data_IF_553737735988
#
_entry.id   IF_553737735988
#
_cell.length_a   1.000
_cell.length_b   1.000
_cell.length_c   1.000
_cell.angle_alpha   90.00
_cell.angle_beta   90.00
_cell.angle_gamma   90.00
#
_symmetry.space_group_name_H-M   'P 1'
#
loop_
_entity.id
_entity.type
_entity.pdbx_description
1 polymer ?
#
# COMPACT_ATOMS: atom_id res chain seq x y z
N UNK A 1 -7.16 -37.78 -82.46
CA UNK A 1 -5.65 -36.95 -83.36
C UNK A 1 -6.22 -35.30 -83.18
N UNK A 2 -5.23 -34.80 -82.10
CA UNK A 2 -5.23 -33.52 -81.72
C UNK A 2 -4.83 -33.52 -80.38
N UNK A 3 -3.40 -33.41 -79.90
CA UNK A 3 -2.97 -33.03 -78.60
C UNK A 3 -3.29 -32.02 -77.96
N UNK A 4 -3.22 -31.93 -76.86
CA UNK A 4 -3.88 -30.60 -75.90
C UNK A 4 -2.06 -29.80 -75.77
N UNK A 5 -1.75 -29.00 -75.81
CA UNK A 5 -0.89 -27.77 -75.26
C UNK A 5 -0.92 -27.48 -73.59
N UNK A 6 0.33 -28.04 -72.98
CA UNK A 6 0.82 -27.27 -71.73
C UNK A 6 0.53 -25.55 -71.56
N UNK A 7 0.14 -25.07 -70.65
CA UNK A 7 -0.20 -24.15 -70.32
C UNK A 7 1.04 -23.51 -69.08
N UNK A 8 1.93 -22.98 -69.58
CA UNK A 8 3.54 -22.74 -68.35
C UNK A 8 2.45 -21.61 -67.36
N UNK A 9 2.83 -22.11 -65.73
CA UNK A 9 2.85 -21.17 -64.82
C UNK A 9 4.06 -20.21 -65.10
N UNK A 10 3.55 -19.27 -65.27
CA UNK A 10 4.52 -17.65 -65.26
C UNK A 10 4.52 -17.41 -63.10
N UNK A 11 5.19 -17.73 -62.32
CA UNK A 11 5.09 -17.73 -60.47
C UNK A 11 6.11 -16.28 -61.22
N UNK A 12 5.25 -15.57 -60.60
CA UNK A 12 5.91 -13.84 -59.94
C UNK A 12 6.17 -14.07 -59.10
N UNK A 13 7.30 -14.25 -58.43
CA UNK A 13 8.24 -13.89 -57.19
C UNK A 13 7.66 -12.36 -56.92
N UNK A 14 7.20 -12.13 -55.26
CA UNK A 14 6.79 -11.05 -55.06
C UNK A 14 8.33 -11.03 -53.94
N UNK A 15 9.34 -10.48 -54.24
CA UNK A 15 10.31 -9.37 -53.36
C UNK A 15 9.31 -8.57 -52.33
N UNK A 16 9.73 -8.83 -51.09
CA UNK A 16 8.97 -8.65 -49.41
C UNK A 16 10.18 -7.58 -49.56
N UNK A 17 10.06 -6.31 -49.76
CA UNK A 17 11.62 -5.36 -48.93
C UNK A 17 10.95 -5.20 -47.10
N UNK A 18 11.43 -6.04 -46.72
CA UNK A 18 11.68 -5.50 -44.90
C UNK A 18 12.67 -4.66 -44.75
N UNK A 19 11.92 -3.88 -44.66
CA UNK A 19 12.68 -2.32 -43.99
C UNK A 19 12.53 -2.93 -42.66
N UNK A 20 13.82 -3.17 -41.82
CA UNK A 20 14.00 -3.07 -40.26
C UNK A 20 13.03 -1.69 -39.71
N UNK A 21 11.94 -1.85 -38.97
CA UNK A 21 11.03 -1.13 -38.52
C UNK A 21 12.35 -1.09 -37.08
N UNK A 22 13.62 -0.09 -36.93
CA UNK A 22 14.40 0.93 -36.04
C UNK A 22 12.84 1.58 -35.33
N UNK A 23 12.52 0.51 -33.96
CA UNK A 23 11.92 0.73 -33.07
C UNK A 23 13.21 2.21 -32.14
N UNK A 24 12.18 3.77 -32.09
CA UNK A 24 12.96 4.68 -31.40
C UNK A 24 14.01 3.45 -30.30
N UNK A 25 15.11 3.54 -30.03
CA UNK A 25 15.42 3.50 -28.61
C UNK A 25 14.72 4.60 -27.68
N UNK A 26 14.33 3.51 -26.44
CA UNK A 26 14.49 5.00 -25.34
C UNK A 26 15.13 5.01 -25.17
N UNK A 27 15.56 6.65 -24.93
CA UNK A 27 16.82 6.79 -24.02
C UNK A 27 16.87 7.17 -22.81
N UNK A 28 17.59 6.26 -22.47
CA UNK A 28 18.43 6.10 -20.92
C UNK A 28 17.80 6.69 -19.75
N UNK A 29 17.01 6.56 -18.86
CA UNK A 29 16.67 7.58 -18.00
C UNK A 29 17.59 8.33 -17.20
N UNK A 30 17.56 9.67 -16.73
CA UNK A 30 18.67 10.34 -16.76
C UNK A 30 18.73 10.26 -14.93
N UNK A 31 19.63 10.25 -14.02
CA UNK A 31 19.98 9.92 -13.13
C UNK A 31 19.32 10.74 -11.83
N UNK A 32 18.61 10.72 -11.41
CA UNK A 32 17.78 12.01 -10.43
C UNK A 32 19.26 12.89 -9.76
N UNK A 33 19.23 14.40 -10.33
CA UNK A 33 19.61 15.51 -9.38
C UNK A 33 19.29 15.68 -8.52
N UNK A 34 18.03 15.17 -7.42
CA UNK A 34 17.51 15.52 -6.75
C UNK A 34 17.76 14.52 -5.36
N UNK A 35 17.52 14.68 -3.83
CA UNK A 35 17.16 13.88 -2.65
C UNK A 35 16.36 12.71 -3.24
N UNK A 36 16.38 11.61 -2.99
CA UNK A 36 16.21 10.26 -3.28
C UNK A 36 16.48 9.02 -2.28
N UNK A 37 15.03 8.26 -1.93
CA UNK A 37 15.49 6.81 -1.06
C UNK A 37 15.99 6.00 -1.99
N UNK A 38 17.46 5.04 -1.74
CA UNK A 38 17.75 4.19 -2.21
C UNK A 38 16.35 3.24 -1.45
N UNK A 39 15.67 2.74 -1.79
CA UNK A 39 14.65 1.83 -1.59
C UNK A 39 14.89 0.32 -2.62
N UNK A 40 15.29 -0.88 -1.48
CA UNK A 40 15.21 -1.77 -2.68
C UNK A 40 14.10 -2.49 -3.06
N UNK A 41 14.44 -2.97 -4.66
CA UNK A 41 12.96 -3.46 -5.15
C UNK A 41 12.31 -4.56 -4.66
N UNK A 42 12.90 -5.35 -4.01
CA UNK A 42 12.56 -6.97 -3.29
C UNK A 42 11.92 -6.82 -2.20
N UNK A 43 12.67 -5.91 -0.87
CA UNK A 43 12.56 -5.90 0.25
C UNK A 43 11.90 -4.66 0.44
N UNK A 44 11.46 -3.63 0.09
CA UNK A 44 10.72 -2.53 -0.12
C UNK A 44 11.97 -1.43 1.13
N UNK A 45 12.97 -1.95 1.86
CA UNK A 45 13.78 -1.61 2.75
C UNK A 45 14.29 -0.49 2.14
N UNK A 46 15.09 0.91 2.42
CA UNK A 46 16.04 1.68 2.16
C UNK A 46 17.52 1.80 2.74
N UNK A 47 18.80 1.77 2.14
CA UNK A 47 19.81 2.06 2.54
C UNK A 47 19.87 3.20 2.89
N UNK A 48 20.13 3.02 4.37
CA UNK A 48 20.61 3.48 5.17
C UNK A 48 22.29 4.16 5.66
N UNK A 49 22.27 5.52 6.35
CA UNK A 49 23.98 5.46 6.35
C UNK A 49 23.96 5.54 8.48
N UNK A 50 24.44 4.46 8.44
CA UNK A 50 24.44 3.99 10.09
C UNK A 50 25.99 3.59 10.69
N UNK A 51 26.80 4.63 11.48
CA UNK A 51 28.25 4.57 12.29
C UNK A 51 28.95 4.41 11.37
N UNK A 52 29.11 5.06 9.69
CA UNK A 52 30.29 4.52 9.34
C UNK A 52 29.89 3.35 7.90
N UNK A 53 29.04 2.28 8.12
CA UNK A 53 28.37 1.77 7.48
C UNK A 53 26.89 1.97 6.92
N UNK A 54 26.37 1.32 5.49
CA UNK A 54 25.16 1.04 5.29
C UNK A 54 24.13 0.14 5.67
N UNK A 55 23.27 0.37 6.01
CA UNK A 55 22.28 -0.70 6.38
C UNK A 55 20.96 -0.65 6.04
N UNK A 56 20.57 -1.64 5.74
CA UNK A 56 19.07 -1.68 5.22
C UNK A 56 18.28 -1.56 6.23
N UNK A 57 17.42 -0.04 6.29
CA UNK A 57 16.41 0.25 7.12
C UNK A 57 15.03 0.20 6.94
N UNK A 58 13.56 -0.42 7.79
CA UNK A 58 12.76 -0.06 7.57
C UNK A 58 12.43 1.46 6.89
N UNK A 59 11.44 1.78 5.90
CA UNK A 59 11.27 3.82 5.52
C UNK A 59 10.81 4.28 6.56
N UNK A 60 11.89 5.10 6.84
CA UNK A 60 11.11 5.89 8.07
C UNK A 60 11.64 7.61 8.03
N UNK A 61 10.96 7.92 6.73
CA UNK A 61 11.50 9.40 6.54
C UNK A 61 13.02 9.67 6.31
N UNK A 62 13.37 10.39 6.74
CA UNK A 62 14.85 11.04 7.29
C UNK A 62 15.29 11.09 8.90
N UNK A 63 14.71 10.30 9.29
CA UNK A 63 14.56 10.00 11.54
C UNK A 63 16.13 8.80 11.61
N UNK A 64 16.60 8.53 10.14
CA UNK A 64 17.62 7.59 10.46
C UNK A 64 18.79 7.95 9.01
N UNK A 65 18.82 9.01 8.14
CA UNK A 65 19.65 8.78 7.10
C UNK A 65 19.36 8.25 6.19
N UNK A 66 18.69 7.85 5.73
CA UNK A 66 18.02 7.31 4.61
C UNK A 66 18.14 7.97 2.97
N UNK A 67 18.37 9.75 2.78
CA UNK A 67 18.61 9.76 2.17
C UNK A 67 19.47 10.29 1.51
N UNK A 68 19.35 10.04 0.25
CA UNK A 68 20.80 10.31 -0.56
C UNK A 68 20.54 10.95 -1.94
N UNK A 69 21.64 11.76 -2.19
CA UNK A 69 21.41 12.94 -3.59
C UNK A 69 22.37 12.37 -4.45
N UNK A 70 22.22 11.94 -5.67
CA UNK A 70 23.08 11.39 -6.65
C UNK A 70 23.79 12.79 -7.40
N UNK A 71 24.85 13.17 -7.60
CA UNK A 71 25.95 14.06 -7.97
C UNK A 71 26.72 13.53 -9.29
N UNK A 72 26.44 13.82 -10.59
CA UNK A 72 27.54 13.82 -11.65
C UNK A 72 28.89 14.02 -11.24
N UNK A 73 30.12 13.15 -11.23
CA UNK A 73 31.38 13.25 -11.15
C UNK A 73 32.28 12.65 -12.28
N UNK A 74 33.56 12.59 -11.98
CA UNK A 74 34.50 12.12 -13.03
C UNK A 74 34.27 10.44 -13.49
N UNK A 75 33.72 9.72 -14.29
CA UNK A 75 33.57 8.18 -14.13
C UNK A 75 32.64 8.08 -13.13
N UNK A 76 31.62 8.68 -13.21
CA UNK A 76 30.02 8.48 -12.52
C UNK A 76 29.42 9.43 -11.64
N UNK A 77 29.06 8.55 -10.86
CA UNK A 77 28.22 9.31 -9.93
C UNK A 77 28.48 9.48 -8.18
N UNK A 78 28.39 9.80 -7.17
CA UNK A 78 28.54 9.79 -5.90
C UNK A 78 27.14 10.16 -5.06
N UNK A 79 26.96 9.15 -4.48
CA UNK A 79 25.54 9.10 -3.48
C UNK A 79 25.84 9.79 -2.17
N UNK A 80 25.23 11.28 -2.08
CA UNK A 80 25.53 12.19 -1.21
C UNK A 80 24.71 11.73 0.06
N UNK A 81 25.00 11.32 1.18
CA UNK A 81 23.94 11.24 2.55
C UNK A 81 23.26 12.95 2.19
N UNK A 82 22.20 12.79 2.50
CA UNK A 82 21.14 14.32 2.72
C UNK A 82 21.28 15.09 3.63
N UNK A 83 21.47 14.58 4.64
CA UNK A 83 21.64 15.25 6.24
C UNK A 83 22.70 15.28 6.75
N UNK A 84 24.34 14.37 6.54
CA UNK A 84 25.04 14.60 6.83
C UNK A 84 26.69 15.07 6.24
N UNK A 85 26.84 16.34 6.55
CA UNK A 85 28.17 16.41 5.60
C UNK A 85 29.06 16.04 5.29
N UNK A 86 29.61 16.12 4.30
CA UNK A 86 30.47 15.50 3.52
C UNK A 86 30.52 13.56 3.21
N UNK A 87 29.25 13.44 3.62
CA UNK A 87 29.32 12.00 3.99
C UNK A 87 28.41 11.38 2.22
N UNK A 88 29.48 10.07 1.90
CA UNK A 88 29.07 9.58 1.43
C UNK A 88 28.82 8.00 0.59
N UNK A 89 28.15 7.62 0.03
CA UNK A 89 28.04 5.76 -0.11
C UNK A 89 29.02 5.69 -0.53
N UNK A 90 29.94 4.47 -0.20
CA UNK A 90 31.30 4.20 -0.28
C UNK A 90 31.34 2.96 0.06
N UNK A 91 32.24 2.18 -0.81
CA UNK A 91 32.92 0.48 -0.48
C UNK A 91 34.36 0.06 -0.17
N UNK A 92 34.14 -0.82 0.72
CA UNK A 92 35.40 -1.25 1.32
C UNK A 92 34.87 -3.17 1.23
N UNK A 93 35.92 -3.35 0.39
CA UNK A 93 35.74 -4.64 -0.37
C UNK A 93 34.13 -5.25 -0.51
N UNK A 94 32.94 -6.17 -0.04
CA UNK A 94 32.29 -6.13 -0.35
C UNK A 94 30.89 -5.55 0.77
N UNK A 95 31.37 -5.13 1.42
CA UNK A 95 30.82 -4.04 2.00
C UNK A 95 30.22 -2.69 2.01
N UNK A 96 29.38 -2.03 1.45
CA UNK A 96 29.03 -0.83 1.60
C UNK A 96 29.09 -0.08 3.02
N UNK A 97 29.65 1.07 2.70
CA UNK A 97 30.18 1.74 3.92
C UNK A 97 30.12 2.86 3.56
N UNK A 98 29.64 4.33 4.62
CA UNK A 98 30.66 5.43 4.29
C UNK A 98 31.36 6.02 4.32
N UNK A 99 31.88 6.88 3.65
CA UNK A 99 33.25 7.89 3.61
C UNK A 99 32.85 9.21 3.36
N UNK A 100 34.09 10.20 3.03
CA UNK A 100 34.29 11.19 2.52
C UNK A 100 33.89 11.47 1.35
N UNK A 101 32.88 12.37 0.88
CA UNK A 101 32.86 12.53 -0.57
C UNK A 101 34.47 12.82 -1.58
N UNK A 102 34.48 12.09 -2.40
CA UNK A 102 35.91 12.35 -3.10
C UNK A 102 36.57 11.44 -3.20
N UNK A 103 36.59 10.33 -2.14
CA UNK A 103 36.95 9.84 -1.58
C UNK A 103 37.26 8.34 -2.14
N UNK A 104 38.52 7.33 -2.29
CA UNK A 104 38.20 6.09 -2.90
C UNK A 104 37.10 5.34 -2.33
N UNK A 105 36.15 4.87 -3.76
CA UNK A 105 35.29 4.07 -3.39
C UNK A 105 33.89 4.47 -3.78
N UNK A 106 34.17 6.06 -3.34
CA UNK A 106 32.77 6.81 -3.51
C UNK A 106 31.91 6.97 -4.88
N UNK A 107 32.89 6.57 -6.01
CA UNK A 107 32.39 7.09 -7.21
C UNK A 107 31.44 5.47 -8.03
N UNK A 108 30.38 5.89 -8.49
CA UNK A 108 29.28 4.59 -8.84
C UNK A 108 28.58 4.47 -10.24
N UNK A 109 28.51 3.69 -10.88
CA UNK A 109 28.03 4.04 -12.22
C UNK A 109 26.29 3.47 -11.65
N UNK A 110 25.01 4.28 -11.68
CA UNK A 110 23.70 4.43 -11.78
C UNK A 110 23.49 4.03 -13.27
N UNK A 111 22.22 2.90 -13.34
CA UNK A 111 22.41 2.76 -14.56
C UNK A 111 20.80 2.85 -14.42
N UNK A 112 19.74 2.75 -15.95
CA UNK A 112 18.16 2.49 -15.55
C UNK A 112 17.89 1.22 -15.81
N UNK A 113 17.29 0.27 -15.04
CA UNK A 113 16.57 -1.02 -15.75
C UNK A 113 15.15 -1.12 -15.64
N UNK A 114 14.87 -1.95 -15.80
CA UNK A 114 13.17 -2.02 -16.41
C UNK A 114 12.49 -1.71 -14.85
N UNK A 115 11.15 -1.66 -15.10
CA UNK A 115 9.80 -1.61 -13.88
C UNK A 115 10.31 -0.02 -13.08
N UNK A 116 11.11 1.12 -13.70
CA UNK A 116 11.27 2.19 -13.05
C UNK A 116 12.48 1.92 -11.81
N UNK A 117 13.29 0.59 -11.88
CA UNK A 117 14.55 0.20 -11.00
C UNK A 117 15.68 0.85 -11.60
N UNK A 118 16.82 0.71 -10.95
CA UNK A 118 18.19 1.62 -10.91
C UNK A 118 18.98 0.44 -10.84
N UNK A 119 20.18 -0.12 -11.24
CA UNK A 119 21.22 -0.38 -10.50
C UNK A 119 22.89 0.55 -9.95
N UNK A 120 23.28 0.51 -8.95
CA UNK A 120 24.33 0.90 -7.98
C UNK A 120 25.14 0.20 -8.41
N UNK A 121 26.14 0.51 -9.69
CA UNK A 121 27.07 -0.42 -9.60
C UNK A 121 28.82 0.00 -9.45
N UNK A 122 29.27 -0.45 -9.32
CA UNK A 122 31.08 -0.43 -9.54
C UNK A 122 31.38 -0.34 -10.42
N UNK A 123 31.99 1.00 -11.05
CA UNK A 123 32.85 1.18 -12.18
C UNK A 123 33.52 -0.11 -12.68
N UNK A 124 33.36 -0.18 -14.08
CA UNK A 124 34.22 -1.55 -14.52
C UNK A 124 34.27 -2.93 -13.80
N UNK A 125 33.03 -2.70 -13.37
CA UNK A 125 32.94 -4.18 -12.72
C UNK A 125 31.17 -4.70 -12.20
N UNK A 126 31.35 -5.91 -12.26
CA UNK A 126 30.17 -6.82 -12.48
C UNK A 126 29.42 -6.98 -11.10
N UNK A 127 29.95 -5.93 -10.13
CA UNK A 127 29.58 -6.05 -8.70
C UNK A 127 28.52 -4.86 -8.61
N UNK A 128 27.01 -5.25 -7.72
CA UNK A 128 26.14 -4.06 -7.16
C UNK A 128 26.01 -4.01 -5.86
N UNK A 129 25.38 -2.82 -5.55
CA UNK A 129 24.65 -2.63 -4.35
C UNK A 129 23.41 -3.45 -4.60
N UNK A 130 23.55 -4.56 -3.35
CA UNK A 130 22.33 -5.51 -2.87
C UNK A 130 22.22 -5.40 -1.63
N UNK A 131 21.12 -5.04 -1.89
CA UNK A 131 19.90 -5.10 -0.50
C UNK A 131 19.97 -6.51 0.37
N UNK A 132 19.17 -6.02 1.38
CA UNK A 132 18.95 -7.16 2.68
C UNK A 132 17.55 -7.74 2.87
N UNK A 133 17.41 -8.74 3.04
CA UNK A 133 15.68 -9.20 4.21
C UNK A 133 15.56 -9.04 5.01
N UNK A 134 15.86 -8.33 5.78
CA UNK A 134 15.95 -7.75 7.75
C UNK A 134 16.73 -6.82 7.59
N UNK A 135 15.77 -5.86 8.61
CA UNK A 135 15.88 -4.52 9.20
C UNK A 135 17.29 -4.86 10.01
N UNK A 136 17.69 -3.29 10.30
CA UNK A 136 19.29 -2.94 10.41
C UNK A 136 20.58 -3.90 9.66
N UNK A 137 20.04 -5.02 8.81
CA UNK A 137 20.70 -5.70 8.22
C UNK A 137 21.86 -4.98 7.22
N UNK A 138 23.23 -5.21 7.26
CA UNK A 138 24.60 -4.78 6.40
C UNK A 138 24.07 -4.91 5.06
N UNK A 139 24.21 -3.36 4.09
CA UNK A 139 24.20 -3.41 2.44
C UNK A 139 25.39 -3.92 2.21
N UNK A 140 25.29 -4.59 1.18
CA UNK A 140 26.90 -5.78 0.82
C UNK A 140 26.69 -4.93 -0.71
N UNK A 141 28.02 -5.65 -1.19
CA UNK A 141 28.00 -5.46 -3.15
C UNK A 141 28.02 -7.23 -3.27
N UNK A 142 27.26 -7.77 -4.92
CA UNK A 142 26.94 -8.83 -4.93
C UNK A 142 26.68 -8.52 -6.02
N UNK A 143 26.15 -9.82 -6.91
CA UNK A 143 26.31 -10.17 -8.41
C UNK A 143 24.93 -9.38 -8.77
N UNK A 144 24.36 -8.98 -9.72
CA UNK A 144 23.18 -8.45 -10.43
C UNK A 144 21.81 -9.73 -9.42
N UNK A 145 20.78 -9.02 -9.41
CA UNK A 145 19.84 -9.78 -9.72
C UNK A 145 18.62 -8.87 -8.93
N UNK A 146 17.36 -9.01 -8.38
CA UNK A 146 16.59 -8.40 -7.63
C UNK A 146 16.72 -7.80 -6.53
N UNK A 147 17.46 -8.36 -5.70
CA UNK A 147 18.58 -7.52 -4.54
C UNK A 147 18.90 -6.57 -4.88
N UNK A 148 19.73 -6.52 -6.43
CA UNK A 148 20.81 -5.27 -6.96
C UNK A 148 19.87 -4.44 -7.68
N UNK A 149 18.47 -4.26 -7.39
CA UNK A 149 17.56 -3.18 -8.31
C UNK A 149 16.38 -2.54 -6.88
N UNK A 150 16.79 -1.16 -7.29
CA UNK A 150 16.71 0.10 -6.13
C UNK A 150 15.41 0.84 -6.98
N UNK A 151 14.66 1.43 -6.31
CA UNK A 151 14.35 2.47 -6.93
C UNK A 151 14.71 3.48 -6.23
N UNK A 152 15.27 4.65 -7.00
CA UNK A 152 15.38 5.86 -6.65
C UNK A 152 14.28 6.65 -6.24
N UNK A 153 13.28 6.61 -5.24
CA UNK A 153 12.16 6.99 -4.77
C UNK A 153 12.54 9.13 -4.42
N UNK A 154 11.78 9.55 -5.01
CA UNK A 154 12.34 10.75 -4.64
C UNK A 154 11.57 11.23 -3.48
N UNK A 155 11.76 12.33 -2.78
CA UNK A 155 12.00 12.81 -0.98
C UNK A 155 10.63 13.72 -1.16
N UNK A 156 10.74 14.24 -2.56
CA UNK A 156 9.46 15.23 -2.83
C UNK A 156 9.16 14.56 -3.90
N UNK A 157 7.92 14.25 -3.90
CA UNK A 157 7.31 13.56 -5.14
C UNK A 157 6.51 14.54 -6.01
N UNK A 158 6.39 14.12 -7.29
CA UNK A 158 5.21 15.32 -8.06
C UNK A 158 3.94 14.74 -7.96
N UNK A 159 3.22 15.75 -7.78
CA UNK A 159 1.75 15.72 -7.87
C UNK A 159 0.85 16.11 -9.68
N UNK A 160 -0.17 15.57 -9.25
CA UNK A 160 -1.02 16.36 -10.49
C UNK A 160 -2.58 16.50 -9.52
N UNK A 161 -3.23 17.62 -10.10
CA UNK A 161 -4.84 17.57 -9.80
C UNK A 161 -5.52 16.19 -9.35
N UNK A 162 -6.11 16.11 -8.76
CA UNK A 162 -7.45 14.73 -8.61
C UNK A 162 -8.01 15.14 -9.63
N UNK A 163 -8.26 14.05 -10.19
CA UNK A 163 -9.29 13.92 -11.45
C UNK A 163 -10.39 14.45 -10.76
N UNK A 164 -11.69 14.56 -11.97
CA UNK A 164 -12.81 15.58 -11.70
C UNK A 164 -13.81 14.21 -10.71
N UNK A 165 -14.92 14.77 -10.43
CA UNK A 165 -15.70 13.78 -9.82
C UNK A 165 -16.35 12.58 -10.79
N UNK A 166 -16.63 12.78 -12.36
CA UNK A 166 -17.28 12.03 -13.18
C UNK A 166 -16.01 10.79 -13.47
N UNK A 167 -14.62 11.06 -13.56
CA UNK A 167 -13.29 10.20 -13.84
C UNK A 167 -12.46 9.48 -12.74
N UNK A 168 -12.56 10.86 -11.22
CA UNK A 168 -11.83 9.77 -10.89
C UNK A 168 -11.99 8.27 -10.04
N UNK A 169 -10.88 7.47 -9.97
CA UNK A 169 -11.05 6.06 -9.83
C UNK A 169 -10.74 5.85 -8.67
N UNK A 170 -11.20 4.55 -7.89
CA UNK A 170 -11.35 4.06 -6.56
C UNK A 170 -10.35 4.52 -6.06
N UNK A 171 -8.87 4.13 -6.98
CA UNK A 171 -7.65 3.79 -6.60
C UNK A 171 -6.59 4.92 -6.90
N UNK A 172 -7.34 5.93 -7.00
CA UNK A 172 -7.01 7.51 -6.80
C UNK A 172 -7.88 7.99 -5.51
N UNK A 173 -8.45 7.36 -4.77
CA UNK A 173 -9.56 8.36 -4.04
C UNK A 173 -8.72 7.86 -2.45
N UNK A 174 -8.64 8.87 -1.09
CA UNK A 174 -8.11 8.67 0.26
C UNK A 174 -9.93 8.50 0.77
N UNK A 175 -9.58 7.32 1.54
CA UNK A 175 -11.05 7.29 2.66
C UNK A 175 -10.73 7.61 4.24
N UNK A 176 -11.42 8.45 4.76
CA UNK A 176 -10.89 8.18 5.88
C UNK A 176 -11.44 6.70 7.09
N UNK A 177 -10.66 5.78 7.49
CA UNK A 177 -10.97 4.60 8.23
C UNK A 177 -10.59 4.68 9.37
N UNK A 178 -11.77 4.32 9.89
CA UNK A 178 -11.33 4.13 11.29
C UNK A 178 -11.28 2.27 11.90
N UNK A 179 -10.31 2.55 12.81
CA UNK A 179 -9.47 1.03 13.28
C UNK A 179 -10.38 0.72 14.24
N UNK A 180 -11.18 -0.42 14.54
CA UNK A 180 -11.91 -1.29 15.14
C UNK A 180 -12.84 -0.46 15.59
N UNK A 181 -13.64 0.09 14.58
CA UNK A 181 -15.30 0.91 14.65
C UNK A 181 -16.09 0.98 15.05
N UNK A 182 -16.22 -0.60 15.76
CA UNK A 182 -17.26 -0.89 16.51
C UNK A 182 -17.00 -1.18 17.99
N UNK A 183 -15.51 -0.89 18.33
CA UNK A 183 -14.91 -0.38 19.68
C UNK A 183 -14.99 0.56 19.96
N UNK A 184 -16.72 1.43 20.27
CA UNK A 184 -16.80 2.62 20.12
C UNK A 184 -17.67 3.12 21.76
N UNK A 185 -18.13 1.40 22.62
CA UNK A 185 -19.30 1.78 23.36
C UNK A 185 -20.62 2.23 23.27
N UNK A 186 -20.42 3.11 22.67
CA UNK A 186 -22.09 3.59 22.12
C UNK A 186 -23.11 3.25 21.74
N UNK A 187 -22.52 2.21 20.03
CA UNK A 187 -23.62 0.58 19.86
C UNK A 187 -23.66 -0.47 20.56
N UNK A 188 -22.30 -0.79 21.42
CA UNK A 188 -22.19 -1.95 22.31
C UNK A 188 -21.05 -2.26 22.93
N UNK A 189 -21.30 -3.26 23.79
CA UNK A 189 -19.98 -3.79 24.49
C UNK A 189 -18.99 -4.33 23.31
N UNK A 190 -17.68 -4.24 23.65
CA UNK A 190 -16.87 -4.70 22.59
C UNK A 190 -15.47 -5.43 22.98
N UNK A 191 -15.63 -5.42 24.46
CA UNK A 191 -14.51 -5.83 25.16
C UNK A 191 -14.86 -6.11 27.06
N UNK A 192 -13.97 -7.06 27.33
CA UNK A 192 -14.41 -6.96 28.92
C UNK A 192 -13.28 -6.38 29.55
N UNK A 193 -14.01 -6.03 31.17
CA UNK A 193 -13.20 -4.98 32.12
C UNK A 193 -11.61 -6.04 31.62
N UNK A 194 -10.56 -5.18 31.70
CA UNK A 194 -10.54 -3.32 31.87
C UNK A 194 -9.93 -3.06 30.04
N UNK A 195 -10.00 -4.07 29.50
CA UNK A 195 -10.32 -3.61 27.98
C UNK A 195 -10.62 -2.51 27.43
N UNK A 196 -12.30 -2.88 28.14
CA UNK A 196 -13.20 -1.83 27.76
C UNK A 196 -13.19 -0.36 28.19
N UNK A 197 -12.04 -0.27 28.94
CA UNK A 197 -11.98 1.26 29.22
C UNK A 197 -11.30 2.10 28.52
N UNK A 198 -10.31 1.44 27.27
CA UNK A 198 -9.84 2.17 26.54
C UNK A 198 -10.56 1.80 24.66
N UNK A 199 -11.41 2.78 24.57
CA UNK A 199 -12.09 2.39 23.10
C UNK A 199 -11.73 2.97 21.94
N UNK A 200 -11.13 2.14 21.15
CA UNK A 200 -11.09 3.14 19.68
C UNK A 200 -11.41 4.59 18.97
N UNK A 201 -12.71 3.70 19.58
CA UNK A 201 -13.68 5.43 18.66
C UNK A 201 -14.39 5.23 19.88
N UNK A 202 -15.42 6.65 19.93
CA UNK A 202 -16.17 7.30 21.03
C UNK A 202 -17.88 7.32 20.61
N UNK A 203 -17.62 7.18 18.98
CA UNK A 203 -18.74 7.71 18.18
C UNK A 203 -19.09 6.16 17.64
N UNK A 204 -20.70 5.57 17.94
CA UNK A 204 -21.27 4.42 16.66
C UNK A 204 -21.09 4.73 14.95
N UNK A 205 -21.25 3.35 14.75
CA UNK A 205 -20.84 3.22 13.46
C UNK A 205 -21.83 4.07 12.29
N UNK A 206 -23.09 4.60 12.72
CA UNK A 206 -24.35 5.34 12.15
C UNK A 206 -23.37 7.35 12.27
N UNK A 207 -22.71 7.47 13.41
CA UNK A 207 -22.40 8.56 13.59
C UNK A 207 -21.19 9.20 12.80
N UNK A 208 -20.32 7.91 12.84
CA UNK A 208 -19.16 7.32 12.02
C UNK A 208 -19.52 8.10 10.40
N UNK A 209 -20.12 7.23 9.79
CA UNK A 209 -20.69 7.20 8.18
C UNK A 209 -21.28 8.72 8.04
N UNK A 210 -22.25 9.64 9.22
CA UNK A 210 -22.52 10.87 8.81
C UNK A 210 -21.32 11.72 8.95
N UNK A 211 -20.56 11.86 9.58
CA UNK A 211 -19.57 12.48 9.67
C UNK A 211 -18.29 12.32 8.99
N UNK A 212 -18.40 11.21 7.65
CA UNK A 212 -17.21 11.42 6.39
C UNK A 212 -16.33 10.28 6.66
N UNK A 213 -16.57 9.20 7.35
CA UNK A 213 -16.17 7.94 7.68
C UNK A 213 -16.60 6.84 6.16
N UNK A 214 -15.62 6.22 5.70
CA UNK A 214 -15.56 5.55 4.60
C UNK A 214 -15.20 4.25 4.28
N UNK A 215 -14.77 4.03 5.39
CA UNK A 215 -14.18 2.75 5.78
C UNK A 215 -13.84 2.14 7.21
N UNK A 216 -14.20 0.56 7.40
CA UNK A 216 -14.26 0.48 8.97
C UNK A 216 -13.43 -0.51 9.21
N UNK A 217 -12.43 -0.91 9.66
CA UNK A 217 -11.50 -2.10 10.06
C UNK A 217 -12.71 -2.45 11.78
N UNK A 218 -12.94 -4.01 11.64
CA UNK A 218 -13.82 -4.46 12.57
C UNK A 218 -13.60 -5.97 12.53
N UNK A 219 -13.52 -6.22 13.97
CA UNK A 219 -13.00 -7.53 14.05
C UNK A 219 -14.06 -8.52 14.65
N UNK A 220 -14.16 -10.03 13.63
CA UNK A 220 -15.64 -10.81 14.26
C UNK A 220 -14.75 -12.28 14.48
N UNK A 221 -15.91 -12.57 15.18
CA UNK A 221 -15.65 -13.79 15.68
C UNK A 221 -16.71 -14.49 16.30
N UNK A 222 -16.98 -15.79 16.22
CA UNK A 222 -18.56 -16.87 16.09
C UNK A 222 -18.45 -16.55 17.49
N UNK A 223 -19.63 -16.22 17.75
CA UNK A 223 -20.66 -16.59 18.86
C UNK A 223 -22.09 -16.88 18.60
N UNK A 224 -21.97 -18.59 18.96
CA UNK A 224 -23.31 -18.96 18.78
C UNK A 224 -23.90 -18.99 17.20
N UNK A 225 -23.21 -19.47 16.56
CA UNK A 225 -23.37 -19.73 15.38
C UNK A 225 -23.55 -18.38 14.32
N UNK A 226 -23.38 -17.25 14.77
CA UNK A 226 -22.75 -15.79 14.06
C UNK A 226 -21.69 -15.04 14.35
N UNK A 227 -21.42 -14.32 13.20
CA UNK A 227 -20.34 -13.24 13.80
C UNK A 227 -20.87 -12.30 14.60
N UNK A 228 -19.46 -11.76 15.37
CA UNK A 228 -20.31 -10.93 16.09
C UNK A 228 -18.60 -10.09 16.55
N UNK A 229 -19.11 -8.58 17.02
CA UNK A 229 -17.53 -7.82 16.59
C UNK A 229 -17.73 -7.57 18.18
N UNK A 230 -16.47 -8.24 18.81
CA UNK A 230 -15.42 -8.13 19.74
C UNK A 230 -14.16 -7.92 19.72
N UNK A 231 -13.21 -7.52 20.47
CA UNK A 231 -11.77 -7.23 20.52
C UNK A 231 -10.91 -8.07 21.56
N UNK A 232 -10.20 -8.42 20.50
CA UNK A 232 -9.45 -9.48 21.65
C UNK A 232 -9.84 -11.21 21.37
N UNK A 233 -10.95 -10.79 22.13
CA UNK A 233 -12.42 -12.36 22.53
C UNK A 233 -13.75 -11.81 22.73
N UNK A 234 -14.43 -12.86 22.64
CA UNK A 234 -15.96 -12.08 22.94
C UNK A 234 -15.94 -12.77 24.39
N UNK A 235 -15.63 -13.77 24.95
CA UNK A 235 -15.52 -14.27 26.35
C UNK A 235 -15.90 -13.07 27.25
N UNK A 236 -17.03 -13.18 28.87
CA UNK A 236 -17.23 -12.26 29.21
C UNK A 236 -17.21 -10.69 28.68
N UNK A 237 -17.81 -10.60 27.29
CA UNK A 237 -18.50 -9.61 26.41
C UNK A 237 -20.26 -9.33 26.76
N UNK A 238 -20.61 -8.49 27.42
CA UNK A 238 -22.08 -8.26 27.46
C UNK A 238 -22.86 -7.90 26.03
N UNK A 239 -23.82 -8.44 25.42
CA UNK A 239 -24.50 -7.55 24.62
C UNK A 239 -23.61 -6.73 23.39
N UNK A 240 -22.69 -7.72 22.69
CA UNK A 240 -21.67 -7.51 21.71
C UNK A 240 -22.76 -7.12 20.64
N UNK A 241 -21.67 -6.65 19.78
CA UNK A 241 -22.67 -5.84 18.28
C UNK A 241 -22.85 -7.45 17.42
N UNK A 242 -23.84 -7.93 16.61
CA UNK A 242 -23.58 -8.62 15.48
C UNK A 242 -23.11 -8.37 13.95
N UNK A 243 -22.21 -8.88 13.80
CA UNK A 243 -21.20 -7.62 12.66
C UNK A 243 -22.58 -7.89 11.27
N UNK A 244 -23.80 -8.52 10.75
CA UNK A 244 -24.80 -7.97 10.44
C UNK A 244 -25.28 -6.81 10.97
N UNK A 245 -25.74 -6.36 12.19
CA UNK A 245 -26.05 -5.38 12.45
C UNK A 245 -25.51 -3.52 12.01
N UNK A 246 -24.08 -3.76 12.20
CA UNK A 246 -23.11 -2.41 11.76
C UNK A 246 -23.31 -2.80 9.95
N UNK A 247 -22.98 -4.35 9.40
CA UNK A 247 -23.23 -3.85 8.00
C UNK A 247 -24.91 -3.56 7.28
N UNK A 248 -25.87 -4.06 8.05
CA UNK A 248 -27.06 -3.68 7.90
C UNK A 248 -27.30 -1.50 7.98
N UNK A 249 -26.48 -1.51 8.49
CA UNK A 249 -26.24 0.31 8.83
C UNK A 249 -25.49 0.91 7.69
N UNK A 250 -24.46 0.10 7.40
CA UNK A 250 -24.04 0.75 6.08
C UNK A 250 -24.59 0.80 5.37
N UNK A 251 -25.44 -0.77 4.81
CA UNK A 251 -26.14 -0.79 3.47
C UNK A 251 -27.13 0.05 3.40
N UNK A 252 -28.26 0.30 4.49
CA UNK A 252 -28.92 1.31 4.90
C UNK A 252 -28.60 2.91 4.07
N UNK A 253 -27.18 2.89 5.18
CA UNK A 253 -26.57 4.26 4.60
C UNK A 253 -26.16 4.75 3.00
N UNK A 254 -25.99 3.25 2.04
CA UNK A 254 -25.71 3.85 1.01
C UNK A 254 -26.95 3.74 -0.16
N UNK A 255 -28.06 2.92 0.39
CA UNK A 255 -29.40 2.66 -0.08
C UNK A 255 -29.88 4.28 -0.04
N UNK A 256 -29.81 5.15 1.13
CA UNK A 256 -30.20 6.56 1.10
C UNK A 256 -29.25 7.71 0.70
N UNK A 257 -28.19 7.07 0.07
CA UNK A 257 -27.12 8.07 -0.11
C UNK A 257 -26.30 7.60 -1.82
N UNK A 258 -26.89 7.26 -2.76
CA UNK A 258 -26.22 7.08 -3.68
C UNK A 258 -25.03 8.10 -4.42
N UNK A 259 -23.91 7.50 -4.55
CA UNK A 259 -22.84 8.16 -4.99
C UNK A 259 -22.03 8.38 -3.94
N UNK A 260 -21.81 7.69 -2.95
CA UNK A 260 -21.08 6.84 -1.31
C UNK A 260 -20.14 5.72 -1.50
N UNK A 261 -19.43 4.94 -0.77
CA UNK A 261 -18.92 4.32 -1.30
C UNK A 261 -17.92 3.98 0.39
N UNK A 262 -18.64 2.56 0.79
CA UNK A 262 -17.58 1.99 2.03
C UNK A 262 -16.81 0.78 2.21
N UNK A 263 -16.17 0.73 2.42
CA UNK A 263 -15.02 -0.23 2.52
C UNK A 263 -14.85 -0.88 4.08
N UNK A 264 -15.01 -2.29 4.05
CA UNK A 264 -15.50 -3.08 5.39
C UNK A 264 -13.54 -3.75 5.10
N UNK A 265 -12.84 -3.89 6.41
CA UNK A 265 -11.78 -4.43 6.70
C UNK A 265 -12.33 -5.50 7.32
N UNK A 266 -12.44 -6.83 7.78
CA UNK A 266 -12.46 -7.82 8.71
C UNK A 266 -10.81 -8.05 8.83
N UNK A 267 -10.58 -8.13 10.46
CA UNK A 267 -9.73 -9.06 11.21
C UNK A 267 -10.96 -9.60 11.78
N UNK A 268 -10.48 -11.71 10.50
CA UNK A 268 -11.84 -12.38 10.46
C UNK A 268 -11.27 -13.89 11.03
N UNK A 269 -11.78 -13.85 12.55
CA UNK A 269 -11.87 -15.35 13.40
C UNK A 269 -12.82 -15.90 13.14
N UNK A 270 -14.06 -15.23 12.44
CA UNK A 270 -15.33 -16.59 12.08
C UNK A 270 -15.19 -17.37 11.04
N UNK A 271 -15.44 -18.78 11.23
CA UNK A 271 -15.30 -19.63 10.78
C UNK A 271 -16.18 -19.31 9.11
N UNK A 272 -16.11 -19.77 7.71
CA UNK A 272 -16.24 -19.14 6.65
C UNK A 272 -18.45 -18.99 6.31
N UNK A 273 -18.46 -20.27 6.98
CA UNK A 273 -19.94 -20.69 6.77
C UNK A 273 -20.70 -19.99 8.07
N UNK A 274 -20.05 -19.61 8.71
CA UNK A 274 -20.48 -18.37 10.40
C UNK A 274 -20.52 -17.34 9.22
N UNK A 275 -19.65 -16.79 8.87
CA UNK A 275 -19.43 -15.49 8.11
C UNK A 275 -20.59 -15.25 7.29
N UNK A 276 -20.06 -16.07 6.04
CA UNK A 276 -21.80 -16.48 5.13
C UNK A 276 -22.75 -16.23 5.19
N UNK A 277 -23.23 -16.72 6.39
CA UNK A 277 -24.50 -17.27 7.23
C UNK A 277 -24.96 -16.01 7.56
N UNK A 278 -23.66 -14.71 7.97
CA UNK A 278 -24.19 -13.58 8.70
C UNK A 278 -24.51 -12.55 7.96
N UNK A 279 -23.78 -12.33 6.86
CA UNK A 279 -23.37 -11.54 5.50
C UNK A 279 -24.88 -11.70 5.20
N UNK A 280 -25.44 -13.01 4.99
CA UNK A 280 -26.47 -13.70 4.37
C UNK A 280 -27.89 -13.15 4.72
N UNK A 281 -27.72 -12.46 6.17
CA UNK A 281 -28.92 -11.56 6.67
C UNK A 281 -29.14 -10.72 6.59
N UNK A 282 -28.33 -9.83 6.34
CA UNK A 282 -27.90 -8.70 6.09
C UNK A 282 -28.91 -8.32 4.39
N UNK A 283 -29.96 -7.28 5.02
CA UNK A 283 -31.01 -7.21 3.68
C UNK A 283 -30.57 -6.01 2.54
N UNK A 284 -30.26 -6.85 1.58
CA UNK A 284 -30.03 -5.95 0.30
C UNK A 284 -28.57 -5.49 0.57
N UNK A 285 -27.57 -6.53 1.27
CA UNK A 285 -26.22 -6.57 0.71
C UNK A 285 -25.47 -6.49 -0.48
N UNK A 286 -26.14 -7.72 -1.28
CA UNK A 286 -25.63 -8.22 -2.71
C UNK A 286 -26.45 -6.73 -3.69
N UNK A 287 -26.96 -6.09 -3.26
CA UNK A 287 -27.58 -4.77 -4.42
C UNK A 287 -26.25 -3.78 -4.29
N UNK A 288 -25.53 -3.67 -3.30
CA UNK A 288 -24.37 -2.81 -2.86
C UNK A 288 -23.47 -3.25 -3.23
N UNK A 289 -23.21 -4.28 -3.12
CA UNK A 289 -21.57 -5.33 -2.66
C UNK A 289 -20.92 -5.20 -4.04
N UNK A 290 -19.81 -4.59 -4.30
CA UNK A 290 -18.73 -4.39 -5.18
C UNK A 290 -18.17 -5.85 -5.12
N UNK A 291 -17.45 -6.71 -6.79
CA UNK A 291 -16.88 -7.39 -6.94
C UNK A 291 -16.07 -7.62 -7.69
N UNK A 292 -14.94 -6.98 -7.02
CA UNK A 292 -14.06 -6.37 -8.11
C UNK A 292 -13.19 -7.71 -8.93
N UNK A 293 -13.11 -9.15 -8.43
CA UNK A 293 -12.88 -10.58 -8.88
C UNK A 293 -13.64 -10.76 -9.64
N UNK A 294 -14.75 -10.55 -9.98
CA UNK A 294 -15.42 -10.95 -11.09
C UNK A 294 -15.71 -9.61 -12.62
N UNK A 295 -15.28 -8.30 -12.21
CA UNK A 295 -15.35 -7.56 -12.96
C UNK A 295 -14.01 -7.19 -13.73
N UNK A 296 -13.31 -8.17 -13.38
CA UNK A 296 -11.21 -8.22 -13.74
C UNK A 296 -10.29 -7.36 -13.65
N UNK A 297 -10.87 -6.46 -12.67
CA UNK A 297 -10.26 -5.24 -12.08
C UNK A 297 -8.39 -5.30 -12.22
N UNK A 298 -7.92 -6.42 -11.64
CA UNK A 298 -6.47 -7.47 -12.16
C UNK A 298 -6.01 -6.90 -13.53
N UNK A 299 -6.66 -6.77 -14.64
CA UNK A 299 -6.61 -6.88 -16.28
C UNK A 299 -6.87 -5.40 -16.58
N UNK A 300 -8.37 -4.41 -15.81
CA UNK A 300 -9.01 -3.95 -16.45
C UNK A 300 -8.64 -2.56 -15.56
N UNK A 301 -7.55 -2.33 -14.44
CA UNK A 301 -7.29 -1.32 -13.59
C UNK A 301 -8.84 -1.05 -12.59
N UNK A 302 -8.68 -0.25 -11.71
CA UNK A 302 -10.22 0.33 -10.81
C UNK A 302 -10.75 1.10 -11.63
N UNK A 303 -12.60 0.66 -11.47
CA UNK A 303 -13.42 1.83 -11.82
C UNK A 303 -13.37 2.91 -11.35
N UNK A 304 -14.28 3.68 -12.08
CA UNK A 304 -14.33 4.96 -11.53
C UNK A 304 -15.24 5.23 -10.63
N UNK A 305 -15.51 5.63 -9.82
CA UNK A 305 -16.11 6.52 -8.37
C UNK A 305 -17.74 6.48 -9.18
N UNK A 306 -17.74 7.30 -10.28
CA UNK A 306 -19.10 7.75 -11.08
C UNK A 306 -19.75 6.62 -11.58
N UNK A 307 -18.77 5.50 -12.67
CA UNK A 307 -19.44 3.70 -12.78
C UNK A 307 -19.99 2.87 -11.48
N UNK A 308 -19.20 2.88 -10.48
CA UNK A 308 -19.57 2.06 -8.95
C UNK A 308 -20.50 3.04 -8.70
N UNK A 309 -21.58 4.07 -8.48
CA UNK A 309 -22.30 4.65 -7.91
C UNK A 309 -23.78 4.62 -9.13
N UNK A 310 -22.98 4.71 -10.54
CA UNK A 310 -24.50 4.28 -11.43
C UNK A 310 -25.23 3.09 -11.25
N UNK A 311 -24.15 2.15 -10.92
CA UNK A 311 -24.32 0.73 -10.99
C UNK A 311 -24.75 0.08 -9.66
N UNK A 312 -24.78 1.20 -8.55
CA UNK A 312 -24.98 0.56 -6.94
C UNK A 312 -24.12 0.20 -6.05
N UNK A 313 -22.94 -0.10 -6.78
CA UNK A 313 -21.97 -1.64 -6.53
C UNK A 313 -20.64 -0.66 -5.47
N UNK A 314 -21.37 -0.04 -3.96
CA UNK A 314 -20.58 1.04 -3.09
C UNK A 314 -20.33 0.13 -2.19
N UNK A 315 -20.27 -1.17 -2.17
CA UNK A 315 -19.74 -1.43 -0.79
C UNK A 315 -18.32 -3.11 -0.89
N UNK A 316 -17.15 -2.33 -0.40
CA UNK A 316 -16.32 -3.41 -0.73
C UNK A 316 -16.09 -4.50 0.87
N UNK A 317 -15.95 -5.40 0.68
CA UNK A 317 -15.78 -5.63 2.06
C UNK A 317 -14.33 -7.04 1.89
N UNK A 318 -13.39 -6.63 2.83
CA UNK A 318 -11.81 -7.49 2.41
C UNK A 318 -11.71 -8.16 4.09
N UNK A 319 -11.10 -9.30 4.08
CA UNK A 319 -11.07 -10.19 5.11
C UNK A 319 -9.16 -10.35 5.19
N UNK A 320 -8.61 -10.29 6.15
CA UNK A 320 -7.08 -10.48 6.47
C UNK A 320 -6.52 -12.13 6.42
N UNK A 321 -7.46 -13.02 6.59
CA UNK A 321 -7.47 -14.34 6.05
C UNK A 321 -7.00 -14.68 4.52
N UNK A 322 -6.22 -15.43 4.38
CA UNK A 322 -5.63 -16.18 2.96
C UNK A 322 -6.15 -17.02 2.55
N UNK A 323 -6.55 -17.09 1.22
CA UNK A 323 -6.88 -18.20 0.83
C UNK A 323 -6.31 -19.63 0.76
N UNK A 324 -5.30 -19.67 1.58
CA UNK A 324 -4.42 -20.95 1.47
C UNK A 324 -5.06 -21.26 2.99
N UNK A 325 -5.32 -20.41 3.75
CA UNK A 325 -5.07 -20.77 5.28
C UNK A 325 -6.94 -21.12 5.15
N UNK A 326 -8.08 -20.91 4.33
CA UNK A 326 -9.30 -21.18 4.27
C UNK A 326 -9.25 -22.39 3.52
N UNK A 327 -8.11 -22.86 2.64
CA UNK A 327 -8.42 -24.15 1.90
C UNK A 327 -8.05 -25.24 2.86
N UNK A 328 -6.06 -24.72 3.90
CA UNK A 328 -6.21 -25.85 5.22
C UNK A 328 -7.18 -26.00 5.84
N UNK A 329 -7.73 -25.12 6.07
CA UNK A 329 -9.08 -25.65 7.05
C UNK A 329 -10.50 -26.12 6.60
N UNK A 330 -10.41 -26.64 5.93
CA UNK A 330 -11.35 -27.11 4.61
C UNK A 330 -12.19 -26.39 4.15
N UNK A 331 -12.28 -24.80 4.74
CA UNK A 331 -13.37 -23.71 4.42
C UNK A 331 -14.05 -23.51 3.00
N UNK A 332 -15.08 -22.95 2.66
CA UNK A 332 -15.27 -22.39 1.62
C UNK A 332 -14.58 -21.24 1.15
N UNK A 333 -14.10 -20.52 -0.28
CA UNK A 333 -13.13 -19.58 0.01
C UNK A 333 -14.24 -18.12 0.14
N UNK A 334 -13.72 -17.41 0.21
CA UNK A 334 -14.45 -16.07 0.93
C UNK A 334 -15.07 -15.32 -0.37
N UNK A 335 -14.25 -15.38 -1.67
CA UNK A 335 -14.19 -14.67 -2.60
C UNK A 335 -16.12 -15.19 -3.05
N UNK A 336 -16.27 -15.96 -2.16
CA UNK A 336 -17.53 -17.06 -3.15
C UNK A 336 -18.94 -16.29 -2.54
N UNK A 337 -18.32 -15.61 -2.03
CA UNK A 337 -19.70 -15.00 -1.15
C UNK A 337 -19.46 -13.39 -1.44
N UNK A 338 -18.58 -12.81 -1.69
CA UNK A 338 -17.86 -12.06 -1.82
C UNK A 338 -17.20 -10.88 -1.00
N UNK A 339 -16.26 -11.66 -0.24
CA UNK A 339 -15.32 -10.95 0.51
C UNK A 339 -14.38 -11.28 0.00
N UNK A 340 -13.50 -10.47 -0.02
CA UNK A 340 -12.14 -10.81 -1.15
C UNK A 340 -11.01 -10.84 0.24
N UNK A 341 -10.15 -11.75 -0.33
CA UNK A 341 -8.77 -11.34 0.39
C UNK A 341 -7.80 -10.20 0.59
N UNK A 342 -7.63 -9.54 1.64
CA UNK A 342 -6.94 -8.24 1.46
C UNK A 342 -6.01 -7.84 1.00
N UNK A 343 -5.11 -9.32 1.15
CA UNK A 343 -3.48 -9.55 0.67
C UNK A 343 -3.81 -9.46 -0.53
N UNK A 344 -4.52 -10.11 -1.39
CA UNK A 344 -4.53 -9.94 -2.95
C UNK A 344 -5.11 -8.75 -3.30
N UNK A 345 -5.32 -7.77 -2.95
CA UNK A 345 -5.85 -5.84 -3.50
C UNK A 345 -5.02 -5.06 -2.87
N UNK A 346 -4.72 -5.28 -1.57
CA UNK A 346 -3.59 -4.42 -0.92
C UNK A 346 -2.42 -4.13 -0.86
N UNK A 347 -2.09 -3.19 -0.60
CA UNK A 347 -0.46 -2.54 0.25
C UNK A 347 -0.96 -2.29 1.43
N UNK A 348 -0.45 -2.98 3.12
CA UNK A 348 -1.12 -2.05 4.23
C UNK A 348 0.64 -1.90 4.64
N UNK A 349 0.64 -1.16 5.62
CA UNK A 349 2.25 -1.33 6.60
C UNK A 349 1.75 -1.45 7.39
N UNK A 350 2.56 -1.61 9.05
CA UNK A 350 2.67 -2.45 10.08
C UNK A 350 2.04 -0.93 10.96
N UNK A 351 1.15 -1.79 12.04
CA UNK A 351 -0.01 -1.17 12.03
C UNK A 351 -0.14 -0.22 13.21
N UNK A 352 1.25 -0.54 14.00
CA UNK A 352 1.28 0.08 15.06
C UNK A 352 2.48 0.95 15.22
N UNK A 353 1.95 2.13 15.76
CA UNK A 353 2.94 3.18 15.81
C UNK A 353 4.13 3.00 17.13
N UNK A 354 3.69 2.40 18.07
CA UNK A 354 4.39 1.84 19.35
C UNK A 354 3.45 1.65 20.23
N UNK A 355 3.62 1.76 21.92
CA UNK A 355 3.14 1.72 22.70
C UNK A 355 1.75 3.28 22.94
N UNK A 356 1.21 2.77 23.77
CA UNK A 356 0.51 3.79 24.05
C UNK A 356 0.84 5.22 24.89
N UNK A 357 2.16 5.29 25.72
CA UNK A 357 2.71 6.18 26.18
C UNK A 357 4.11 6.40 25.41
N UNK A 358 4.79 7.57 25.25
CA UNK A 358 6.21 7.98 24.66
C UNK A 358 6.09 8.10 23.14
N UNK A 359 7.54 8.08 22.69
CA UNK A 359 7.91 8.09 21.32
C UNK A 359 6.80 7.56 20.34
N UNK A 360 6.17 7.98 18.90
CA UNK A 360 5.93 7.01 18.03
C UNK A 360 6.88 6.43 17.14
N UNK A 361 6.66 5.47 16.67
CA UNK A 361 7.48 5.37 15.87
C UNK A 361 7.21 5.36 14.29
N UNK A 362 7.65 6.12 13.57
CA UNK A 362 7.42 6.69 12.12
C UNK A 362 7.49 5.99 10.90
N UNK A 363 8.38 4.56 11.26
CA UNK A 363 8.38 3.45 10.10
C UNK A 363 6.87 3.36 9.51
N UNK A 364 7.72 3.21 8.44
CA UNK A 364 6.45 3.07 7.36
C UNK A 364 6.68 1.54 6.46
N UNK A 365 6.32 0.38 6.75
CA UNK A 365 6.84 -0.84 5.98
C UNK A 365 6.25 -1.29 5.91
N UNK A 366 6.10 -2.80 5.16
CA UNK A 366 4.68 -3.23 4.96
C UNK A 366 4.31 -4.92 6.29
N UNK A 367 3.12 -4.79 6.78
CA UNK A 367 3.04 -5.71 7.72
C UNK A 367 2.97 -7.22 7.74
N UNK A 368 3.15 -7.67 5.80
CA UNK A 368 3.72 -8.82 5.60
C UNK A 368 4.96 -8.98 5.22
N UNK A 369 5.75 -8.06 5.91
CA UNK A 369 7.48 -8.53 6.13
C UNK A 369 8.08 -7.72 4.14
N UNK A 370 9.11 -8.53 4.66
CA UNK A 370 9.97 -7.83 2.94
C UNK A 370 9.50 -9.10 1.94
N UNK A 371 8.98 -10.19 1.88
CA UNK A 371 8.19 -10.98 0.91
C UNK A 371 7.25 -10.16 0.42
N UNK A 372 6.90 -9.04 0.83
CA UNK A 372 5.54 -8.85 0.39
C UNK A 372 5.72 -6.69 0.65
N UNK A 373 6.37 -5.82 -0.07
CA UNK A 373 6.80 -4.58 0.18
C UNK A 373 5.57 -3.84 0.07
N UNK A 374 5.80 -2.99 0.51
CA UNK A 374 4.53 -1.63 0.38
C UNK A 374 4.51 -1.29 -1.60
N UNK A 375 6.07 -1.38 -2.30
CA UNK A 375 6.42 -1.29 -3.85
C UNK A 375 5.34 -1.82 -4.60
N UNK A 376 4.90 -3.24 -4.23
CA UNK A 376 4.07 -4.22 -4.73
C UNK A 376 3.30 -3.94 -5.66
N UNK A 377 3.51 -3.38 -7.39
CA UNK A 377 2.44 -3.04 -8.48
C UNK A 377 2.74 -3.90 -9.06
N UNK A 378 2.28 -3.12 -10.69
CA UNK A 378 1.97 -3.80 -11.83
C UNK A 378 1.30 -2.68 -12.68
N UNK A 379 1.99 -2.94 -13.84
CA UNK A 379 0.92 -2.37 -14.72
C UNK A 379 -0.26 -2.60 -15.18
N UNK A 380 -0.91 -3.73 -14.73
CA UNK A 380 -1.93 -4.11 -15.13
C UNK A 380 -2.68 -4.24 -13.73
N UNK A 381 -1.99 -4.39 -12.96
CA UNK A 381 -3.31 -4.07 -11.27
C UNK A 381 -2.06 -3.16 -10.14
N UNK A 382 -2.81 -1.99 -9.87
CA UNK A 382 -2.36 -1.09 -8.16
C UNK A 382 -3.13 -1.57 -7.57
N UNK A 383 -2.41 -2.14 -6.27
CA UNK A 383 -2.75 -2.21 -5.42
C UNK A 383 -3.53 -1.11 -4.56
N UNK A 384 -4.28 -1.05 -3.30
CA UNK A 384 -4.83 -0.62 -2.70
C UNK A 384 -4.12 -0.03 -1.75
N UNK A 385 -3.72 1.16 -1.07
CA UNK A 385 -3.10 1.38 0.18
C UNK A 385 -3.39 1.33 1.38
N UNK A 386 -3.51 0.42 2.02
CA UNK A 386 -3.82 1.06 3.34
C UNK A 386 -3.03 1.30 4.53
N UNK A 387 -3.38 2.37 4.67
CA UNK A 387 -2.10 3.36 6.01
C UNK A 387 -2.77 3.53 7.41
N UNK A 388 -2.13 2.56 8.43
CA UNK A 388 -2.48 2.13 9.61
C UNK A 388 -1.74 3.59 10.48
N UNK A 389 -2.41 4.40 11.31
CA UNK A 389 -1.66 5.40 11.72
C UNK A 389 -2.48 5.55 13.37
N UNK A 390 -2.21 4.32 14.37
CA UNK A 390 -2.56 4.03 15.60
C UNK A 390 -1.33 3.66 16.28
N UNK A 391 -1.69 3.86 17.83
CA UNK A 391 -0.91 2.97 18.45
C UNK A 391 -1.29 1.22 19.39
N UNK A 392 -0.46 0.88 19.84
CA UNK A 392 -0.84 -0.56 20.59
C UNK A 392 -1.73 -0.39 21.36
N UNK A 393 -2.47 1.03 22.18
CA UNK A 393 -3.23 1.34 22.81
C UNK A 393 -3.76 2.95 22.91
N UNK A 394 -5.13 2.67 22.86
CA UNK A 394 -5.91 3.83 22.43
C UNK A 394 -6.09 4.73 23.39
N UNK A 395 -4.77 5.60 24.12
CA UNK A 395 -4.79 6.47 24.71
C UNK A 395 -4.85 8.08 24.04
N UNK A 396 -5.73 9.03 24.59
CA UNK A 396 -6.89 9.86 23.76
C UNK A 396 -5.56 11.04 23.43
N UNK A 397 -4.94 11.46 24.64
CA UNK A 397 -4.10 12.22 24.49
C UNK A 397 -2.69 12.42 23.26
N UNK A 398 -2.38 11.28 23.25
CA UNK A 398 -1.59 10.38 22.16
C UNK A 398 -1.93 10.32 20.91
N UNK A 399 -3.06 10.04 21.03
CA UNK A 399 -3.98 9.75 20.05
C UNK A 399 -4.56 11.03 18.85
N UNK A 400 -4.68 12.47 19.96
CA UNK A 400 -4.76 13.56 19.30
C UNK A 400 -3.50 14.34 18.84
N UNK A 401 -2.38 13.86 19.44
CA UNK A 401 -1.03 14.52 19.37
C UNK A 401 -0.65 13.76 17.82
N UNK A 402 -1.10 12.60 17.71
CA UNK A 402 -0.22 11.69 16.70
C UNK A 402 -1.11 12.06 15.19
N UNK A 403 -2.91 12.11 15.14
CA UNK A 403 -3.46 12.61 14.62
C UNK A 403 -3.51 14.06 14.06
N UNK A 404 -2.93 14.47 14.55
CA UNK A 404 -2.23 15.94 14.26
C UNK A 404 -0.85 15.99 13.12
N UNK A 405 -0.33 15.21 13.32
CA UNK A 405 0.69 14.73 12.03
C UNK A 405 0.48 13.68 11.31
N UNK A 406 -0.75 13.33 10.87
CA UNK A 406 -1.38 12.28 9.80
C UNK A 406 -0.95 12.59 8.42
N UNK A 407 -1.23 14.21 8.20
CA UNK A 407 -1.04 14.45 6.86
C UNK A 407 0.86 14.25 6.41
N UNK A 408 1.62 14.58 7.39
CA UNK A 408 2.89 14.63 7.25
C UNK A 408 3.68 13.08 7.38
N UNK A 409 2.97 11.95 8.15
CA UNK A 409 3.28 10.80 8.14
C UNK A 409 2.77 9.95 6.52
N UNK A 410 1.52 10.88 5.96
CA UNK A 410 0.81 10.74 4.78
C UNK A 410 2.23 10.50 3.87
N UNK A 411 2.62 11.95 3.50
CA UNK A 411 3.23 12.44 2.49
C UNK A 411 4.68 12.31 2.71
N UNK A 412 5.45 12.32 3.71
CA UNK A 412 6.73 12.00 4.04
C UNK A 412 7.47 10.70 4.36
N UNK A 413 6.32 10.13 4.82
CA UNK A 413 7.22 8.91 5.46
C UNK A 413 6.44 7.67 4.44
N UNK A 414 4.93 7.22 4.55
CA UNK A 414 4.22 6.35 3.95
C UNK A 414 3.95 6.28 2.24
N UNK A 415 4.01 7.50 2.25
CA UNK A 415 4.19 8.50 0.44
C UNK A 415 5.36 7.25 -0.56
N UNK A 416 6.44 7.65 -0.14
CA UNK A 416 7.40 7.58 -0.84
C UNK A 416 7.55 5.96 -0.13
N UNK A 417 7.06 5.09 0.67
CA UNK A 417 7.56 3.99 1.07
C UNK A 417 6.92 2.95 0.50
N UNK A 418 5.47 3.05 -0.17
CA UNK A 418 4.28 3.06 -1.05
C UNK A 418 5.03 3.15 -2.85
N UNK A 419 5.39 4.14 -2.17
CA UNK A 419 5.15 4.52 -3.95
C UNK A 419 4.35 4.78 -4.19
N UNK A 420 3.17 4.88 -3.45
CA UNK A 420 1.73 5.05 -3.48
C UNK A 420 1.00 6.37 -2.49
N UNK A 421 -0.09 6.96 -2.88
CA UNK A 421 -0.86 7.50 -1.93
C UNK A 421 -1.73 6.76 -1.17
N UNK A 422 -1.89 7.04 0.21
CA UNK A 422 -2.82 5.78 0.54
C UNK A 422 -4.32 6.38 0.17
N UNK A 423 -5.08 5.09 0.19
CA UNK A 423 -6.34 4.96 -0.36
C UNK A 423 -7.49 4.64 0.94
N UNK A 424 -6.77 4.57 2.30
CA UNK A 424 -7.51 4.03 3.26
C UNK A 424 -6.71 4.74 4.39
N UNK A 425 -7.16 5.73 4.91
CA UNK A 425 -6.04 6.03 6.48
C UNK A 425 -6.79 5.85 7.87
N UNK A 426 -6.13 4.98 8.05
CA UNK A 426 -6.60 3.96 9.50
C UNK A 426 -6.04 4.99 10.60
N UNK A 427 -7.37 5.65 12.05
CA UNK A 427 -6.98 6.08 12.79
C UNK A 427 -7.90 5.45 13.80
N UNK A 428 -7.09 6.01 15.01
CA UNK A 428 -8.08 5.79 16.40
C UNK A 428 -8.66 7.29 16.45
N UNK A 429 -9.78 7.60 17.12
CA UNK A 429 -10.08 8.17 17.78
C UNK A 429 -10.74 9.76 16.16
N UNK A 430 -11.01 9.37 15.26
CA UNK A 430 -10.99 9.97 14.03
C UNK A 430 -11.76 11.42 14.53
N UNK A 431 -12.43 11.50 15.40
CA UNK A 431 -12.57 13.09 15.41
C UNK A 431 -11.87 13.87 16.22
N UNK A 432 -10.52 13.58 16.87
CA UNK A 432 -10.10 14.84 17.30
C UNK A 432 -8.07 14.59 16.59
N UNK A 433 -7.49 16.04 16.71
CA UNK A 433 -6.35 15.95 16.44
C UNK A 433 -6.13 17.53 15.24
N UNK A 434 -5.55 18.15 15.13
CA UNK A 434 -5.71 19.32 14.58
C UNK A 434 -4.60 19.57 13.72
N UNK A 435 -4.27 19.24 12.52
CA UNK A 435 -5.73 19.15 11.43
C UNK A 435 -6.41 17.69 11.98
N UNK A 436 -7.72 17.86 11.28
CA UNK A 436 -8.74 16.59 12.05
C UNK A 436 -8.11 15.27 11.19
N UNK A 437 -8.01 14.27 11.30
CA UNK A 437 -8.45 13.21 10.20
C UNK A 437 -9.16 13.57 8.90
N UNK A 438 -10.05 14.14 9.03
CA UNK A 438 -10.92 14.29 7.97
C UNK A 438 -10.67 15.90 6.99
N UNK A 439 -10.15 16.62 7.30
CA UNK A 439 -9.39 17.55 6.83
C UNK A 439 -8.34 17.12 6.37
N UNK A 440 -7.01 16.37 6.88
CA UNK A 440 -6.44 15.06 5.67
C UNK A 440 -6.84 14.61 5.26
N UNK A 441 -7.82 13.93 5.12
CA UNK A 441 -8.41 13.08 3.82
C UNK A 441 -8.88 14.40 2.52
N UNK A 442 -9.65 15.63 3.42
CA UNK A 442 -9.81 16.34 1.90
C UNK A 442 -8.44 16.64 1.25
N UNK A 443 -7.65 16.90 1.89
CA UNK A 443 -5.95 17.58 1.46
C UNK A 443 -5.31 16.78 0.57
N UNK A 444 -5.39 15.37 0.89
CA UNK A 444 -4.93 13.79 -0.16
C UNK A 444 -5.88 13.95 -1.03
N UNK A 445 -7.15 14.13 -1.17
CA UNK A 445 -8.22 14.23 -2.14
C UNK A 445 -8.01 15.68 -3.22
N UNK A 446 -7.33 16.58 -3.14
CA UNK A 446 -7.01 17.88 -4.03
C UNK A 446 -5.65 16.85 -4.78
N UNK A 447 -5.08 16.03 -4.80
CA UNK A 447 -4.22 15.72 -5.82
C UNK A 447 -4.19 14.02 -5.73
N UNK A 448 -3.39 13.55 -7.01
CA UNK A 448 -2.46 12.14 -7.41
C UNK A 448 -1.37 12.29 -7.80
N UNK A 449 -0.37 11.38 -7.20
CA UNK A 449 1.14 11.09 -7.55
C UNK A 449 0.76 11.01 -9.40
N UNK A 450 1.94 12.22 -9.39
CA UNK A 450 2.14 12.04 -10.84
C UNK A 450 2.51 10.92 -12.12
N UNK A 451 2.42 10.20 -12.99
CA UNK A 451 2.88 9.30 -13.57
C UNK A 451 4.59 9.02 -13.30
N UNK A 452 4.57 7.71 -13.08
CA UNK A 452 6.30 7.71 -13.23
C UNK A 452 7.03 8.03 -11.25
N UNK A 453 5.85 8.28 -10.28
CA UNK A 453 6.37 8.46 -8.76
C UNK A 453 6.53 7.59 -8.58
#
# INVERSE_FOLDING_TARGET
MRLRPLRALCGTAALALALPALSPGQAAAAVPGFSVYLQNYATGLNAAAAGGTVAAHNPKGNEDHQQWVPVAVDGGHQLRNADQSNVCLSRNGTSAVTAGCGSAGTTWTITAGADGTWTVGVPGASQYLTGSGSDAAAVQLGSGGDLARWYLTPVAHATAPMPSADTRRLDQVTFLTTHNAYANGADGNFASFPVSLFPNQNLGINRQLNDGVRAFMLDDYAVSGRAVLCHNSCDGVSNPVPLATDLQRMVDFLKARPGQFVTVFLEDYAPSDVLKSSLASVNGLNDVLYRPDQEGVAVKGWPTMADLAARGKQLLIFSDRTRSADSASGWAARDTFGVLYQREWTVENYWSMGGGIGGSDWSCYSRWGTGRPLTVDSAAFHPLFVMNHFRDYPIGSTIETDNGKLLNRAQNFCTPAARKKPNYLAVDRYEVGSPSPLSTVGTLNTYVLAPGQ
#
